data_IF_954629216816
#
_entry.id   IF_954629216816
#
_cell.length_a   1.000
_cell.length_b   1.000
_cell.length_c   1.000
_cell.angle_alpha   90.00
_cell.angle_beta   90.00
_cell.angle_gamma   90.00
#
_symmetry.space_group_name_H-M   'P 1'
#
loop_
_entity.id
_entity.type
_entity.pdbx_description
1 polymer ?
#
# COMPACT_ATOMS: atom_id res chain seq x y z
N UNK A 1 -22.65 1.64 -4.68
CA UNK A 1 -22.47 0.59 -5.27
C UNK A 1 -21.00 0.07 -5.04
N UNK A 2 -20.84 -1.27 -4.25
CA UNK A 2 -19.76 -1.68 -3.61
C UNK A 2 -19.06 -2.26 -4.79
N UNK A 3 -17.85 -1.58 -5.63
CA UNK A 3 -16.86 -2.35 -6.33
C UNK A 3 -16.48 -3.73 -5.24
N UNK A 4 -16.12 -5.21 -5.75
CA UNK A 4 -15.50 -5.89 -5.45
C UNK A 4 -14.13 -5.78 -5.12
N UNK A 5 -14.29 -5.40 -3.73
CA UNK A 5 -12.75 -5.11 -3.13
C UNK A 5 -11.90 -6.91 -3.30
N UNK A 6 -10.58 -6.55 -3.83
CA UNK A 6 -9.61 -7.28 -4.39
C UNK A 6 -9.05 -7.59 -2.89
N UNK A 7 -8.70 -6.72 -2.34
CA UNK A 7 -7.71 -6.69 -1.63
C UNK A 7 -8.85 -7.16 0.02
N UNK A 8 -7.87 -8.07 1.21
CA UNK A 8 -8.29 -8.04 2.39
C UNK A 8 -8.02 -6.72 2.66
N UNK A 9 -8.63 -6.72 4.53
CA UNK A 9 -8.27 -5.27 5.05
C UNK A 9 -6.86 -5.27 5.73
N UNK A 10 -6.65 -6.43 5.62
CA UNK A 10 -5.16 -6.20 6.09
C UNK A 10 -4.17 -5.91 5.20
N UNK A 11 -4.39 -6.45 3.54
CA UNK A 11 -3.36 -6.23 2.57
C UNK A 11 -3.78 -4.79 1.96
N UNK A 12 -5.11 -4.37 1.85
CA UNK A 12 -5.91 -2.50 2.07
C UNK A 12 -4.70 -1.48 3.40
N UNK A 13 -4.73 -1.93 4.66
CA UNK A 13 -3.91 -1.37 5.36
C UNK A 13 -2.37 -1.40 5.34
N UNK A 14 -2.00 -1.95 4.91
CA UNK A 14 -0.89 -2.23 4.49
C UNK A 14 -0.15 -1.38 3.32
N UNK A 15 -1.32 -1.64 2.19
CA UNK A 15 -0.56 -0.82 1.25
C UNK A 15 -0.89 0.87 1.36
N UNK A 16 -2.22 1.15 2.15
CA UNK A 16 -2.36 2.43 2.37
C UNK A 16 -1.31 2.95 3.40
N UNK A 17 -0.40 2.57 4.10
CA UNK A 17 0.23 2.66 5.67
C UNK A 17 1.16 3.30 4.46
N UNK A 18 1.55 2.00 3.45
CA UNK A 18 2.88 2.23 2.62
C UNK A 18 2.73 3.49 1.83
N UNK A 19 1.40 4.06 1.09
CA UNK A 19 1.46 5.06 0.18
C UNK A 19 1.40 6.64 1.24
N UNK A 20 1.14 6.40 2.19
CA UNK A 20 0.84 7.50 3.60
C UNK A 20 2.59 7.52 3.78
N UNK A 21 3.29 6.49 4.19
CA UNK A 21 5.00 6.87 3.99
C UNK A 21 5.83 7.06 2.88
N UNK A 22 5.40 7.04 1.88
CA UNK A 22 5.84 7.79 0.36
C UNK A 22 5.80 8.73 0.40
N UNK A 23 4.47 9.27 0.53
CA UNK A 23 3.84 10.78 0.56
C UNK A 23 5.02 11.81 1.12
N UNK A 24 5.59 11.43 2.30
CA UNK A 24 6.21 12.06 2.55
C UNK A 24 7.71 11.92 2.17
N UNK A 25 8.04 10.86 1.36
CA UNK A 25 9.32 11.15 0.49
C UNK A 25 9.60 11.80 -0.63
N UNK A 26 8.17 11.84 -1.41
CA UNK A 26 7.84 12.84 -2.25
C UNK A 26 7.32 12.04 -3.51
N UNK A 27 6.79 12.85 -4.71
CA UNK A 27 6.44 12.19 -5.56
C UNK A 27 6.87 11.13 -6.30
N UNK A 28 7.97 11.02 -6.69
CA UNK A 28 9.01 9.93 -7.26
C UNK A 28 9.09 8.65 -6.32
N UNK A 29 8.14 8.75 -5.41
CA UNK A 29 8.44 7.36 -4.60
C UNK A 29 6.52 6.89 -4.99
N UNK A 30 6.35 6.28 -6.04
CA UNK A 30 5.17 5.08 -5.89
C UNK A 30 5.12 4.14 -5.40
N UNK A 31 3.46 3.67 -5.07
CA UNK A 31 3.44 2.58 -4.08
C UNK A 31 3.58 1.38 -4.93
N UNK A 32 4.44 -0.09 -4.86
CA UNK A 32 4.38 -1.02 -6.01
C UNK A 32 4.20 -2.40 -4.40
N UNK A 33 3.16 -3.28 -4.80
CA UNK A 33 3.25 -3.68 -3.53
C UNK A 33 3.06 -5.15 -4.22
N UNK A 34 3.23 -6.77 -3.87
CA UNK A 34 3.05 -7.10 -4.22
C UNK A 34 2.78 -8.47 -3.12
N UNK A 35 0.98 -9.63 -3.27
CA UNK A 35 0.92 -10.15 -2.02
C UNK A 35 0.84 -11.19 -2.96
N UNK A 36 1.13 -12.69 -2.33
CA UNK A 36 0.58 -13.98 -2.82
C UNK A 36 -1.15 -13.79 -2.21
N UNK A 37 -1.63 -14.62 -3.02
CA UNK A 37 -3.18 -14.91 -3.22
C UNK A 37 -3.38 -16.14 -4.09
N UNK A 38 -4.42 -16.92 -3.48
CA UNK A 38 -5.10 -18.07 -3.95
C UNK A 38 -5.21 -17.91 -5.51
N UNK A 39 -4.82 -18.38 -6.58
CA UNK A 39 -4.78 -17.96 -8.13
C UNK A 39 -3.56 -17.66 -8.61
N UNK A 40 -3.13 -16.46 -8.02
CA UNK A 40 -1.79 -15.64 -8.68
C UNK A 40 -1.03 -14.75 -7.96
N UNK A 41 -0.50 -13.74 -8.39
CA UNK A 41 0.31 -12.55 -7.85
C UNK A 41 -1.16 -11.49 -7.48
N UNK A 42 -1.32 -10.75 -6.34
CA UNK A 42 -2.07 -9.91 -6.44
C UNK A 42 -1.31 -8.39 -6.27
N UNK A 43 -1.23 -7.68 -7.24
CA UNK A 43 -0.87 -6.23 -7.67
C UNK A 43 -1.07 -5.33 -7.10
N UNK A 44 -0.27 -4.16 -6.37
CA UNK A 44 -1.21 -2.88 -6.12
C UNK A 44 -0.28 -1.75 -6.38
N UNK A 45 -0.27 -0.97 -7.12
CA UNK A 45 0.30 0.26 -8.11
C UNK A 45 -0.35 1.46 -7.68
N UNK A 46 0.17 2.32 -7.65
CA UNK A 46 0.28 3.85 -7.58
C UNK A 46 0.78 4.77 -9.59
N UNK A 47 -0.22 4.96 -9.84
CA UNK A 47 0.02 5.30 -11.37
C UNK A 47 0.56 7.03 -11.26
N UNK A 48 1.10 7.43 -12.52
CA UNK A 48 1.54 8.78 -12.29
C UNK A 48 0.83 10.23 -12.42
N UNK A 49 -0.73 9.22 -12.60
CA UNK A 49 -1.46 10.52 -12.15
C UNK A 49 -2.36 10.32 -10.81
N UNK A 50 -1.64 9.49 -9.40
CA UNK A 50 -2.37 9.02 -8.43
C UNK A 50 -3.11 8.07 -8.45
N UNK A 51 -3.78 7.39 -9.83
CA UNK A 51 -4.66 6.33 -9.83
C UNK A 51 -4.23 5.49 -8.79
N UNK A 52 -5.07 4.55 -8.18
CA UNK A 52 -4.43 3.04 -7.65
C UNK A 52 -5.25 1.85 -8.09
N UNK A 53 -4.40 1.30 -8.63
CA UNK A 53 -4.77 0.09 -9.72
C UNK A 53 -4.65 -1.36 -8.66
N UNK A 54 -5.29 -2.25 -8.63
CA UNK A 54 -5.20 -3.53 -8.05
C UNK A 54 -5.70 -4.61 -8.73
N UNK A 55 -5.08 -5.13 -9.47
CA UNK A 55 -4.76 -6.51 -9.65
C UNK A 55 -4.18 -7.95 -9.23
N UNK A 56 -4.71 -9.11 -9.83
CA UNK A 56 -4.65 -10.57 -9.84
C UNK A 56 -4.09 -11.21 -11.08
N UNK A 57 -2.98 -11.39 -10.88
CA UNK A 57 -2.27 -11.81 -12.62
C UNK A 57 -2.77 -13.48 -12.62
N UNK A 58 -3.51 -13.11 -14.18
CA UNK A 58 -3.91 -14.83 -14.74
C UNK A 58 -5.45 -14.40 -14.23
N UNK A 59 -6.01 -13.90 -12.86
CA UNK A 59 -7.36 -13.92 -13.05
C UNK A 59 -8.63 -12.78 -13.85
N UNK A 60 -7.69 -12.06 -14.39
CA UNK A 60 -8.46 -10.45 -14.89
C UNK A 60 -9.30 -9.86 -14.04
N UNK A 61 -9.36 -9.95 -12.80
CA UNK A 61 -9.53 -9.34 -11.73
C UNK A 61 -9.17 -7.68 -11.71
N UNK A 62 -9.69 -6.49 -11.81
CA UNK A 62 -9.30 -5.47 -11.76
C UNK A 62 -10.31 -4.13 -11.01
N UNK A 63 -9.19 -3.04 -10.10
CA UNK A 63 -9.76 -2.76 -9.47
C UNK A 63 -9.25 -1.47 -9.28
N UNK A 64 -10.11 -0.47 -9.51
CA UNK A 64 -9.48 1.05 -9.83
C UNK A 64 -9.82 2.16 -8.83
N UNK A 65 -8.84 3.14 -8.35
CA UNK A 65 -9.69 4.03 -7.52
C UNK A 65 -8.87 5.20 -7.91
N UNK A 66 -9.30 6.43 -7.76
CA UNK A 66 -9.15 7.49 -8.80
C UNK A 66 -7.78 8.42 -7.90
N UNK A 67 -7.95 7.61 -6.46
CA UNK A 67 -6.77 8.10 -5.50
C UNK A 67 -6.39 7.45 -4.32
N UNK A 68 -5.40 8.28 -3.31
CA UNK A 68 -5.38 7.42 -2.24
C UNK A 68 -6.22 7.52 -0.91
N UNK A 69 -7.18 8.80 -1.39
CA UNK A 69 -8.60 8.95 -0.59
C UNK A 69 -9.75 8.03 -0.41
N UNK A 70 -9.83 8.20 -1.91
CA UNK A 70 -10.91 7.35 -2.73
C UNK A 70 -10.61 5.86 -2.32
N UNK A 71 -9.40 4.87 -2.22
CA UNK A 71 -8.86 4.16 -1.69
C UNK A 71 -8.88 3.56 -0.28
N UNK A 72 -8.74 4.40 0.63
CA UNK A 72 -9.14 5.11 2.03
C UNK A 72 -10.11 4.65 1.86
N UNK A 73 -11.52 5.07 1.41
CA UNK A 73 -12.95 5.75 2.30
C UNK A 73 -13.39 4.19 1.37
N UNK A 74 -12.78 3.23 -0.16
CA UNK A 74 -13.50 2.07 -0.32
C UNK A 74 -13.10 0.77 0.75
N UNK A 75 -12.13 1.07 1.39
CA UNK A 75 -12.23 0.15 2.31
C UNK A 75 -12.01 0.23 3.60
N UNK A 76 -12.87 1.72 4.19
CA UNK A 76 -13.29 2.00 5.38
C UNK A 76 -12.00 2.29 6.42
N UNK A 77 -10.81 2.78 5.35
CA UNK A 77 -9.39 2.85 6.19
C UNK A 77 -9.40 4.39 7.29
N UNK A 78 -8.36 4.49 7.89
CA UNK A 78 -8.57 5.74 9.36
C UNK A 78 -7.57 7.08 7.94
N UNK A 79 -7.73 8.08 7.84
CA UNK A 79 -7.33 9.39 6.68
C UNK A 79 -6.99 9.88 7.53
N UNK A 80 -6.81 9.34 8.96
CA UNK A 80 -5.33 10.21 9.98
C UNK A 80 -4.25 9.66 9.46
N UNK A 81 -3.06 10.78 9.15
CA UNK A 81 -1.88 10.50 8.82
C UNK A 81 -1.20 10.07 9.85
N UNK A 82 -1.13 8.47 10.19
CA UNK A 82 -0.47 8.23 11.55
C UNK A 82 0.66 8.79 11.76
N UNK A 83 1.44 10.11 12.85
CA UNK A 83 2.37 10.56 13.01
C UNK A 83 3.61 9.23 12.11
N UNK A 84 4.21 9.78 11.49
CA UNK A 84 5.01 9.26 10.42
C UNK A 84 6.01 8.11 10.94
N UNK A 85 6.49 7.77 11.74
CA UNK A 85 6.95 6.71 12.73
C UNK A 85 6.37 5.80 13.16
N UNK A 86 5.31 5.90 13.17
CA UNK A 86 4.17 4.86 14.13
C UNK A 86 3.36 4.74 13.05
N UNK A 87 3.18 5.01 11.72
CA UNK A 87 2.57 4.71 10.39
C UNK A 87 3.74 3.79 9.68
N UNK A 88 5.08 3.96 9.73
CA UNK A 88 6.04 3.25 9.29
C UNK A 88 6.35 2.39 10.48
N UNK A 89 6.47 2.02 11.46
CA UNK A 89 6.50 1.04 12.46
C UNK A 89 5.51 0.12 11.93
N UNK A 90 4.46 0.72 12.11
CA UNK A 90 3.02 -0.33 12.11
C UNK A 90 2.97 -1.26 10.52
N UNK A 91 3.22 -0.24 9.59
CA UNK A 91 3.57 -1.25 7.87
C UNK A 91 4.24 -1.80 8.17
N UNK A 92 5.72 -1.74 9.07
CA UNK A 92 6.88 -2.69 9.21
C UNK A 92 7.12 -3.60 9.23
N UNK A 93 5.83 -3.62 10.48
CA UNK A 93 5.66 -4.86 11.87
C UNK A 93 4.40 -5.38 11.03
N UNK A 94 3.52 -4.97 9.98
CA UNK A 94 2.38 -6.02 9.34
C UNK A 94 2.66 -6.84 8.24
N UNK A 95 3.58 -5.91 7.20
CA UNK A 95 4.71 -6.54 6.23
C UNK A 95 5.30 -7.53 6.49
N UNK A 96 6.24 -7.34 8.22
CA UNK A 96 6.76 -8.62 8.71
C UNK A 96 6.37 -9.94 8.92
N UNK A 97 4.43 -9.99 9.28
CA UNK A 97 3.98 -10.94 9.45
C UNK A 97 3.35 -11.84 8.34
N UNK A 98 3.53 -10.83 7.23
CA UNK A 98 2.62 -11.79 6.18
C UNK A 98 3.78 -12.24 5.25
N UNK A 99 3.76 -13.72 5.18
CA UNK A 99 4.37 -14.70 4.69
C UNK A 99 4.68 -14.67 3.26
N UNK A 100 6.15 -14.42 3.00
CA UNK A 100 6.09 -14.64 1.29
C UNK A 100 6.29 -13.04 0.63
N UNK A 101 6.06 -11.95 1.34
CA UNK A 101 5.63 -10.63 0.26
C UNK A 101 7.22 -10.08 0.43
N UNK A 102 7.39 -9.41 -1.06
CA UNK A 102 7.87 -8.55 -1.05
C UNK A 102 7.58 -7.20 -0.99
N UNK A 103 8.12 -6.40 -0.49
CA UNK A 103 7.28 -4.69 -1.27
C UNK A 103 8.95 -4.11 -1.28
N UNK A 104 8.90 -4.07 -1.86
CA UNK A 104 10.13 -3.05 -2.62
C UNK A 104 10.02 -1.40 -1.67
N UNK A 105 9.81 -1.37 -0.49
CA UNK A 105 9.81 -0.39 0.19
C UNK A 105 10.55 -0.61 1.31
N UNK A 106 10.56 -1.87 1.88
CA UNK A 106 11.85 -1.89 2.96
C UNK A 106 12.82 -1.52 3.19
N UNK A 107 13.78 -1.00 2.08
CA UNK A 107 14.68 -0.38 1.60
C UNK A 107 14.77 0.96 1.96
N UNK A 108 13.67 1.24 1.80
CA UNK A 108 13.44 3.20 1.63
C UNK A 108 13.06 3.42 2.76
N UNK A 109 12.11 2.46 3.39
CA UNK A 109 11.90 2.94 4.64
C UNK A 109 12.99 2.91 5.48
N UNK A 110 13.73 1.88 5.80
CA UNK A 110 14.94 1.57 6.14
C UNK A 110 15.56 3.20 6.07
N UNK A 111 15.80 3.67 4.69
CA UNK A 111 16.50 4.69 4.35
C UNK A 111 15.86 6.20 4.88
N UNK A 112 14.38 6.43 4.66
CA UNK A 112 13.85 7.56 5.40
C UNK A 112 13.66 7.75 6.70
N UNK A 113 13.81 6.09 7.31
CA UNK A 113 14.16 6.49 8.99
C UNK A 113 15.32 6.89 9.62
N UNK A 114 16.70 6.52 8.32
CA UNK A 114 17.83 7.14 8.86
C UNK A 114 17.66 8.61 8.42
N UNK A 115 16.89 9.30 7.73
CA UNK A 115 17.11 10.85 7.28
C UNK A 115 16.17 11.57 7.94
N UNK A 116 15.45 11.02 8.86
CA UNK A 116 14.79 12.05 10.37
C UNK A 116 15.28 11.53 11.49
N UNK A 117 15.84 13.01 11.72
CA UNK A 117 16.26 13.29 13.20
C UNK A 117 14.92 13.23 14.16
N UNK A 118 14.96 12.20 15.31
CA UNK A 118 13.85 12.57 16.24
C UNK A 118 13.21 13.94 16.96
#
# INVERSE_FOLDING_TARGET
>A
MASDLILNPAQAQAVYSAMCALNVIGDAAKVHARFPVDGGMLHVVERNDGEIEAWIAGSGEVETHDNQAAFAAAYDLPVAAPNLAAALRVAYSDIQRLPGHTIDMLGRIEAALELSPA
#
